data_IF_697182924160
#
_entry.id   IF_697182924160
#
_cell.length_a   1.000
_cell.length_b   1.000
_cell.length_c   1.000
_cell.angle_alpha   90.00
_cell.angle_beta   90.00
_cell.angle_gamma   90.00
#
_symmetry.space_group_name_H-M   'P 1'
#
loop_
_entity.id
_entity.type
_entity.pdbx_description
1 polymer ?
#
# COMPACT_ATOMS: atom_id res chain seq x y z
N UNK A 1 -5.49 -4.23 -29.17
CA UNK A 1 -4.85 -3.05 -27.35
C UNK A 1 -6.00 -2.99 -26.62
N UNK A 2 -7.36 -3.09 -26.80
CA UNK A 2 -8.40 -2.80 -26.44
C UNK A 2 -8.11 -3.48 -24.66
N UNK A 3 -7.52 -4.53 -24.75
CA UNK A 3 -7.37 -5.78 -23.47
C UNK A 3 -6.26 -5.60 -22.60
N UNK A 4 -5.35 -3.96 -23.12
CA UNK A 4 -4.68 -3.08 -22.12
C UNK A 4 -5.19 -2.73 -21.47
N UNK A 5 -6.37 -2.05 -21.68
CA UNK A 5 -7.16 -1.25 -20.87
C UNK A 5 -8.00 -2.02 -19.69
N UNK A 6 -8.76 -3.14 -20.08
CA UNK A 6 -9.26 -4.40 -19.10
C UNK A 6 -8.27 -4.60 -18.21
N UNK A 7 -6.94 -4.85 -18.61
CA UNK A 7 -5.62 -5.26 -17.55
C UNK A 7 -5.86 -3.86 -16.55
N UNK A 8 -5.59 -2.69 -16.83
CA UNK A 8 -5.49 -1.59 -16.52
C UNK A 8 -6.98 -1.32 -15.15
N UNK A 9 -8.32 -1.93 -15.51
CA UNK A 9 -9.26 -2.05 -14.83
C UNK A 9 -9.26 -2.80 -13.99
N UNK A 10 -8.70 -4.07 -14.03
CA UNK A 10 -8.43 -5.09 -13.17
C UNK A 10 -7.21 -4.56 -12.22
N UNK A 11 -6.16 -4.30 -12.61
CA UNK A 11 -4.94 -3.83 -11.77
C UNK A 11 -5.74 -2.86 -10.69
N UNK A 12 -6.58 -1.68 -11.22
CA UNK A 12 -7.18 -0.32 -10.25
C UNK A 12 -7.92 -0.95 -9.26
N UNK A 13 -8.87 -2.22 -10.09
CA UNK A 13 -9.58 -2.81 -8.98
C UNK A 13 -8.95 -4.11 -7.73
N UNK A 14 -7.65 -4.33 -8.24
CA UNK A 14 -7.23 -5.43 -7.08
C UNK A 14 -6.57 -4.31 -6.10
N UNK A 15 -6.23 -3.06 -6.52
CA UNK A 15 -5.62 -1.72 -5.92
C UNK A 15 -6.59 -1.58 -5.13
N UNK A 16 -7.97 -1.11 -5.52
CA UNK A 16 -8.65 -0.39 -4.23
C UNK A 16 -8.79 -1.61 -3.53
N UNK A 17 -9.14 -2.83 -3.60
CA UNK A 17 -10.02 -3.61 -2.65
C UNK A 17 -8.63 -4.32 -1.31
N UNK A 18 -7.14 -3.98 -1.98
CA UNK A 18 -6.03 -4.06 -1.41
C UNK A 18 -5.93 -2.97 0.01
N UNK A 19 -5.88 -1.86 -0.85
CA UNK A 19 -6.08 -0.46 0.44
C UNK A 19 -7.16 -0.27 0.86
N UNK A 20 -8.69 -0.62 0.60
CA UNK A 20 -9.99 -0.94 1.33
C UNK A 20 -9.13 -1.57 2.48
N UNK A 21 -8.76 -2.71 2.15
CA UNK A 21 -8.42 -3.80 3.69
C UNK A 21 -7.28 -2.59 4.56
N UNK A 22 -6.59 -2.56 4.21
CA UNK A 22 -5.33 -1.57 5.09
C UNK A 22 -6.43 -0.46 5.86
N UNK A 23 -7.95 0.11 5.59
CA UNK A 23 -8.82 0.99 6.40
C UNK A 23 -9.21 0.13 7.26
N UNK A 24 -9.36 -1.29 7.50
CA UNK A 24 -10.31 -1.96 8.50
C UNK A 24 -9.12 -2.18 9.19
N UNK A 25 -9.56 -2.32 10.52
CA UNK A 25 -8.86 -2.64 11.61
C UNK A 25 -8.99 -3.90 11.65
N UNK A 26 -7.76 -4.74 12.35
CA UNK A 26 -6.92 -6.24 12.34
C UNK A 26 -6.13 -6.16 13.43
N UNK A 27 -6.43 -7.08 14.34
CA UNK A 27 -5.55 -7.94 14.87
C UNK A 27 -4.13 -6.60 15.77
N UNK A 28 -4.98 -5.34 16.30
CA UNK A 28 -4.26 -4.09 16.68
C UNK A 28 -4.24 -3.22 15.99
N UNK A 29 -4.14 -3.80 14.32
CA UNK A 29 -3.61 -2.82 13.50
C UNK A 29 -4.34 -2.06 12.44
N UNK A 30 -4.08 -1.11 12.10
CA UNK A 30 -4.55 0.16 11.67
C UNK A 30 -3.85 1.21 10.53
N UNK A 31 -3.90 0.86 9.45
CA UNK A 31 -3.07 1.59 8.27
C UNK A 31 -1.49 1.18 9.12
N UNK A 32 -0.95 -0.03 8.73
CA UNK A 32 0.16 -0.14 9.99
C UNK A 32 0.96 -0.05 11.04
N UNK A 33 -0.14 0.95 12.09
CA UNK A 33 -0.18 1.65 12.77
C UNK A 33 -0.74 0.67 14.11
N UNK A 34 -0.10 0.18 15.30
CA UNK A 34 -0.59 -1.02 16.29
C UNK A 34 -1.32 0.75 17.37
N UNK A 35 -2.78 0.54 17.15
CA UNK A 35 -3.89 1.29 18.30
C UNK A 35 -4.95 -0.31 19.03
N UNK A 36 -5.11 0.52 19.95
CA UNK A 36 -5.69 -0.42 20.89
C UNK A 36 -7.09 0.09 20.33
N UNK A 37 -7.80 -1.36 20.77
CA UNK A 37 -9.26 -1.20 20.22
C UNK A 37 -10.49 -0.67 20.49
N UNK A 38 -10.33 -0.12 21.39
CA UNK A 38 -11.25 1.01 22.20
C UNK A 38 -11.25 2.84 21.62
N UNK A 39 -10.13 2.57 20.93
CA UNK A 39 -9.54 3.45 19.87
C UNK A 39 -10.30 4.25 18.72
N UNK A 40 -10.83 2.92 18.07
CA UNK A 40 -11.33 2.51 17.15
C UNK A 40 -12.81 3.78 16.75
N UNK A 41 -13.20 3.55 17.73
CA UNK A 41 -14.91 4.45 18.15
C UNK A 41 -14.52 5.84 17.85
N UNK A 42 -12.92 6.46 18.42
CA UNK A 42 -12.75 8.35 19.00
C UNK A 42 -13.02 8.60 17.26
N UNK A 43 -13.83 9.70 17.38
CA UNK A 43 -14.24 10.70 16.32
C UNK A 43 -12.97 10.85 15.52
N UNK A 44 -11.57 10.89 15.78
CA UNK A 44 -10.82 11.34 15.34
C UNK A 44 -10.15 10.35 14.45
N UNK A 45 -9.89 8.91 14.80
CA UNK A 45 -10.21 7.86 13.89
C UNK A 45 -10.86 7.82 12.99
N UNK A 46 -12.14 7.78 13.37
CA UNK A 46 -13.32 7.26 12.42
C UNK A 46 -13.10 8.55 11.55
N UNK A 47 -12.77 9.94 11.38
CA UNK A 47 -12.45 10.92 10.27
C UNK A 47 -11.64 11.06 9.48
N UNK A 48 -10.51 10.12 10.12
CA UNK A 48 -9.38 9.60 9.10
C UNK A 48 -9.88 8.80 8.28
N UNK A 49 -10.54 7.55 8.62
CA UNK A 49 -10.95 6.14 8.10
C UNK A 49 -12.06 6.91 7.08
N UNK A 50 -12.82 7.70 7.44
CA UNK A 50 -14.07 8.38 6.20
C UNK A 50 -13.17 9.14 5.16
N UNK A 51 -12.01 9.94 5.83
CA UNK A 51 -11.13 10.72 4.61
C UNK A 51 -10.57 9.78 3.64
N UNK A 52 -9.87 9.02 4.18
CA UNK A 52 -9.31 7.68 3.35
C UNK A 52 -10.11 7.23 2.68
N UNK A 53 -10.96 6.66 2.37
CA UNK A 53 -12.04 5.80 1.84
C UNK A 53 -12.40 6.68 1.19
N UNK A 54 -13.36 7.99 1.34
CA UNK A 54 -13.31 9.03 0.32
C UNK A 54 -12.47 9.37 -0.38
N UNK A 55 -11.24 9.27 -0.05
CA UNK A 55 -10.01 9.60 -0.98
C UNK A 55 -9.69 8.92 -2.38
N UNK A 56 -9.95 7.54 -1.77
CA UNK A 56 -9.41 6.42 -2.18
C UNK A 56 -10.88 5.92 -3.44
N UNK A 57 -12.27 6.16 -2.81
CA UNK A 57 -13.27 6.67 -4.13
C UNK A 57 -13.02 7.13 -5.09
N UNK A 58 -12.36 8.55 -5.03
CA UNK A 58 -12.20 9.69 -6.04
C UNK A 58 -11.18 9.21 -6.70
N UNK A 59 -10.20 8.58 -6.15
CA UNK A 59 -8.74 7.86 -7.16
C UNK A 59 -9.37 7.15 -7.97
N UNK A 60 -10.28 6.11 -7.48
CA UNK A 60 -10.41 4.94 -8.03
C UNK A 60 -11.85 5.47 -9.48
N UNK A 61 -12.10 6.37 -9.50
CA UNK A 61 -13.31 6.72 -10.03
C UNK A 61 -12.38 7.69 -11.19
N UNK A 62 -11.19 8.64 -10.64
CA UNK A 62 -10.65 8.94 -12.26
C UNK A 62 -9.71 7.69 -12.68
N UNK A 63 -9.49 7.05 -12.26
CA UNK A 63 -8.60 5.91 -13.23
C UNK A 63 -9.36 5.50 -14.02
N UNK A 64 -10.71 4.75 -13.46
CA UNK A 64 -11.65 4.40 -14.43
C UNK A 64 -11.62 5.16 -15.74
N UNK A 65 -12.01 6.87 -15.70
CA UNK A 65 -11.97 7.68 -16.42
C UNK A 65 -10.98 7.47 -17.39
N UNK A 66 -9.66 7.74 -17.12
CA UNK A 66 -8.37 7.45 -17.49
C UNK A 66 -9.01 6.62 -18.57
N UNK A 67 -8.80 5.37 -17.49
CA UNK A 67 -8.86 3.77 -18.60
C UNK A 67 -9.66 3.94 -20.00
N UNK A 68 -10.91 4.30 -19.81
CA UNK A 68 -12.17 4.70 -20.41
C UNK A 68 -11.31 5.89 -22.04
N UNK A 69 -10.74 6.76 -21.39
CA UNK A 69 -9.88 7.86 -22.51
C UNK A 69 -9.26 7.08 -23.05
N UNK A 70 -8.11 6.18 -22.30
CA UNK A 70 -7.26 5.50 -23.17
C UNK A 70 -7.61 4.40 -24.46
N UNK A 71 -9.05 3.44 -23.86
CA UNK A 71 -9.57 3.25 -25.12
C UNK A 71 -9.94 3.82 -26.21
N UNK A 72 -10.59 5.07 -26.19
CA UNK A 72 -10.75 5.98 -27.27
C UNK A 72 -9.45 6.31 -27.89
N UNK A 73 -8.24 6.58 -27.17
CA UNK A 73 -6.88 7.25 -28.00
C UNK A 73 -6.30 6.07 -28.52
N UNK A 74 -6.62 5.07 -28.13
CA UNK A 74 -5.69 3.88 -28.96
C UNK A 74 -5.67 3.60 -30.46
N UNK A 75 -6.43 3.70 -30.80
CA UNK A 75 -6.49 4.36 -32.80
C UNK A 75 -5.73 5.44 -33.16
N UNK A 76 -5.06 6.05 -32.35
CA UNK A 76 -4.56 7.82 -33.09
C UNK A 76 -2.97 7.53 -32.63
N UNK A 77 -2.63 6.54 -32.34
CA UNK A 77 -0.92 6.32 -31.65
C UNK A 77 -0.49 5.02 -32.53
N UNK A 78 0.61 5.12 -33.00
CA UNK A 78 1.23 3.44 -33.10
C UNK A 78 1.54 2.68 -32.22
N UNK A 79 1.40 1.41 -32.50
CA UNK A 79 1.16 0.40 -31.10
C UNK A 79 2.33 0.33 -30.27
N UNK A 80 3.37 0.86 -30.44
CA UNK A 80 4.76 0.94 -29.85
C UNK A 80 4.78 1.56 -28.84
N UNK A 81 4.04 3.29 -29.19
CA UNK A 81 3.78 4.41 -27.91
C UNK A 81 2.52 4.05 -27.45
N UNK A 82 1.98 3.35 -27.70
CA UNK A 82 0.68 3.08 -26.89
C UNK A 82 1.44 2.21 -25.88
N UNK A 83 1.97 1.01 -26.25
CA UNK A 83 2.39 0.16 -25.15
C UNK A 83 3.56 0.90 -23.85
N UNK A 84 4.03 1.76 -24.67
CA UNK A 84 4.80 2.50 -23.43
C UNK A 84 4.47 3.71 -22.75
N UNK A 85 3.08 4.27 -23.34
CA UNK A 85 2.10 5.16 -22.60
C UNK A 85 1.20 4.56 -21.41
N UNK A 86 0.89 2.95 -21.76
CA UNK A 86 0.33 2.24 -20.66
C UNK A 86 0.98 2.28 -19.64
N UNK A 87 2.35 1.67 -19.96
CA UNK A 87 3.52 1.15 -18.82
C UNK A 87 3.29 2.42 -17.66
N UNK A 88 3.94 3.58 -17.99
CA UNK A 88 3.51 4.86 -17.35
C UNK A 88 2.61 4.95 -16.44
N UNK A 89 1.49 5.20 -17.23
CA UNK A 89 0.23 5.11 -16.59
C UNK A 89 -0.05 3.95 -15.27
N UNK A 90 0.41 2.99 -15.57
CA UNK A 90 0.71 1.70 -14.50
C UNK A 90 1.55 2.65 -13.12
N UNK A 91 2.70 2.87 -13.63
CA UNK A 91 3.36 3.55 -12.59
C UNK A 91 2.84 4.87 -12.09
N UNK A 92 2.09 5.52 -13.02
CA UNK A 92 1.64 7.12 -11.79
C UNK A 92 0.85 6.51 -11.29
N UNK A 93 -0.45 5.38 -11.86
CA UNK A 93 -1.60 4.98 -10.80
C UNK A 93 -0.73 4.51 -9.29
N UNK A 94 0.16 3.83 -9.81
CA UNK A 94 0.43 2.72 -8.24
C UNK A 94 0.87 3.66 -7.26
N UNK A 95 2.15 4.80 -8.26
CA UNK A 95 2.22 5.92 -6.65
C UNK A 95 1.17 6.81 -6.38
N UNK A 96 0.29 7.32 -7.34
CA UNK A 96 -0.81 8.03 -6.69
C UNK A 96 -2.01 7.30 -5.59
N UNK A 97 -2.37 5.93 -5.54
CA UNK A 97 -2.76 5.46 -4.97
C UNK A 97 -1.90 5.07 -3.21
N UNK A 98 -0.44 5.13 -3.32
CA UNK A 98 0.01 5.17 -1.96
C UNK A 98 -0.04 6.52 -1.59
N UNK A 99 -0.41 7.39 -1.97
CA UNK A 99 -0.40 9.10 -1.42
C UNK A 99 -1.43 8.82 -0.06
N UNK A 100 -2.97 8.48 -0.38
CA UNK A 100 -3.92 8.56 0.55
C UNK A 100 -3.08 7.62 2.37
N UNK A 101 -2.42 6.59 1.46
CA UNK A 101 -2.53 5.55 2.54
C UNK A 101 -1.33 6.27 3.60
N UNK A 102 -0.10 6.94 2.64
CA UNK A 102 0.65 7.61 3.55
C UNK A 102 0.23 8.52 4.20
N UNK A 103 -0.29 9.10 4.13
CA UNK A 103 -1.49 10.69 4.63
C UNK A 103 -2.22 10.26 5.63
N UNK A 104 -2.82 9.27 5.76
CA UNK A 104 -3.48 8.56 6.65
C UNK A 104 -2.79 7.82 7.91
N UNK A 105 -2.10 7.24 7.61
CA UNK A 105 -0.62 6.56 8.29
C UNK A 105 -0.11 7.96 9.29
N UNK A 106 0.68 8.94 8.28
CA UNK A 106 0.45 10.23 9.63
C UNK A 106 0.05 10.99 10.42
N UNK A 107 -1.14 10.36 10.14
CA UNK A 107 -1.58 11.24 10.64
C UNK A 107 -2.35 10.68 12.06
N UNK A 108 -2.49 9.40 11.89
CA UNK A 108 -2.70 8.05 12.82
C UNK A 108 -1.74 8.41 14.00
N UNK A 109 -0.15 8.20 13.37
CA UNK A 109 0.94 8.32 14.17
C UNK A 109 1.02 9.53 15.18
N UNK A 110 0.15 11.00 14.87
CA UNK A 110 0.38 11.58 15.30
C UNK A 110 -0.64 11.97 16.44
N UNK A 111 -1.60 11.77 16.09
CA UNK A 111 -2.27 11.28 17.01
C UNK A 111 -2.15 10.50 18.49
N UNK A 112 -1.61 9.07 17.96
CA UNK A 112 -1.13 8.18 18.86
C UNK A 112 -0.08 9.03 19.50
N UNK A 113 0.57 9.47 18.90
CA UNK A 113 2.28 10.37 20.04
C UNK A 113 1.29 11.49 21.04
N UNK A 114 -0.29 11.96 20.31
CA UNK A 114 -0.52 12.96 21.48
C UNK A 114 -1.23 12.32 22.62
N UNK A 115 -2.36 11.26 22.25
CA UNK A 115 -3.02 10.56 23.52
C UNK A 115 -1.98 9.32 24.04
N UNK A 116 -0.76 9.34 24.08
CA UNK A 116 0.21 8.37 24.75
C UNK A 116 -0.60 7.22 24.79
N UNK A 117 -1.07 6.91 23.44
CA UNK A 117 -1.84 5.09 23.18
C UNK A 117 -0.39 4.39 23.70
N UNK A 118 -0.58 4.27 24.82
CA UNK A 118 0.31 2.45 25.41
C UNK A 118 -0.36 1.32 24.76
N UNK A 119 0.55 0.93 24.05
CA UNK A 119 0.35 -0.83 23.33
C UNK A 119 0.20 -1.63 25.02
N UNK A 120 -1.10 -1.86 25.70
CA UNK A 120 -0.68 -2.90 26.95
C UNK A 120 -0.03 -4.17 26.83
N UNK A 121 0.30 -4.27 25.52
CA UNK A 121 0.04 -6.18 25.70
C UNK A 121 1.96 -6.38 24.28
N UNK A 122 2.86 -5.17 24.29
CA UNK A 122 3.82 -5.10 24.30
C UNK A 122 4.96 -6.33 24.50
N UNK A 123 4.98 -7.54 24.29
CA UNK A 123 5.25 -8.63 24.60
C UNK A 123 6.76 -8.78 23.90
N UNK A 124 7.56 -7.88 24.19
CA UNK A 124 9.06 -7.79 23.19
C UNK A 124 9.71 -9.02 23.56
N UNK A 125 9.71 -10.35 22.76
CA UNK A 125 10.72 -11.07 22.73
C UNK A 125 11.89 -10.10 22.08
N UNK A 126 12.70 -10.02 23.11
CA UNK A 126 13.98 -10.28 22.97
C UNK A 126 14.70 -11.42 22.47
N UNK A 127 14.49 -11.24 21.28
CA UNK A 127 14.95 -12.11 20.40
C UNK A 127 17.18 -12.37 20.63
N UNK A 128 17.55 -13.06 21.52
CA UNK A 128 18.87 -12.98 21.25
C UNK A 128 19.66 -13.33 20.13
N UNK A 129 20.15 -12.71 19.02
CA UNK A 129 20.58 -13.08 17.87
C UNK A 129 22.02 -13.73 18.15
N UNK A 130 22.44 -13.30 19.25
CA UNK A 130 23.75 -14.20 19.17
C UNK A 130 23.60 -15.97 19.61
N UNK A 131 21.85 -15.90 20.02
CA UNK A 131 21.72 -17.35 20.56
C UNK A 131 21.38 -18.33 18.70
N UNK A 132 20.77 -17.34 18.14
CA UNK A 132 20.38 -17.93 16.88
C UNK A 132 21.33 -18.53 15.86
N UNK A 133 22.85 -17.18 16.00
CA UNK A 133 23.76 -17.44 14.86
C UNK A 133 24.04 -18.24 14.17
N UNK A 134 24.43 -19.62 15.32
CA UNK A 134 25.05 -20.68 14.73
C UNK A 134 23.89 -21.82 13.80
N UNK A 135 22.69 -21.21 13.57
CA UNK A 135 21.85 -21.93 12.71
C UNK A 135 21.19 -21.51 11.53
N UNK A 136 21.82 -20.04 11.47
CA UNK A 136 21.49 -18.74 10.78
C UNK A 136 22.73 -19.54 9.41
N UNK A 137 24.26 -20.01 10.06
CA UNK A 137 25.08 -20.22 9.54
C UNK A 137 25.10 -21.52 8.79
N UNK A 138 24.53 -22.14 9.20
CA UNK A 138 23.78 -23.68 8.28
C UNK A 138 22.66 -23.49 7.28
N UNK A 139 21.99 -22.29 7.22
CA UNK A 139 21.38 -21.99 5.95
C UNK A 139 22.33 -21.87 4.74
N UNK A 140 21.90 -22.83 3.84
CA UNK A 140 22.52 -22.47 2.78
C UNK A 140 22.44 -21.51 2.44
N UNK A 141 23.02 -20.23 2.12
CA UNK A 141 22.17 -18.59 1.86
C UNK A 141 21.89 -18.48 0.29
N UNK A 142 20.89 -18.97 0.06
CA UNK A 142 20.04 -18.93 -1.49
C UNK A 142 20.21 -17.42 -1.66
N UNK A 143 21.07 -17.02 -2.61
CA UNK A 143 21.21 -15.81 -3.55
C UNK A 143 20.22 -14.93 -4.14
N UNK A 144 18.89 -16.19 -4.53
CA UNK A 144 17.70 -15.27 -4.50
C UNK A 144 17.20 -14.74 -3.72
N UNK A 145 17.22 -15.34 -2.36
CA UNK A 145 16.62 -14.29 -0.97
C UNK A 145 17.16 -12.92 -1.21
N UNK A 146 18.19 -13.08 -1.26
CA UNK A 146 19.15 -11.64 -0.74
C UNK A 146 19.15 -10.41 -1.67
N UNK A 147 18.44 -10.93 -3.44
CA UNK A 147 18.43 -10.02 -4.08
C UNK A 147 16.43 -9.86 -3.86
N UNK A 148 15.88 -10.57 -3.51
CA UNK A 148 14.52 -9.86 -3.01
C UNK A 148 14.28 -9.35 -1.93
N UNK A 149 15.06 -9.08 -0.99
CA UNK A 149 15.46 -8.53 -0.20
C UNK A 149 15.78 -7.14 -0.22
N UNK A 150 16.86 -7.18 -1.30
CA UNK A 150 17.57 -5.31 -1.79
C UNK A 150 16.33 -5.08 -2.74
N UNK A 151 15.78 -5.89 -3.54
CA UNK A 151 14.87 -5.28 -4.37
C UNK A 151 13.74 -4.07 -3.53
N UNK A 152 12.93 -5.67 -2.19
CA UNK A 152 11.82 -5.02 -1.61
C UNK A 152 12.70 -3.87 -0.52
N UNK A 153 13.78 -3.69 -0.35
CA UNK A 153 14.24 -2.03 0.19
C UNK A 153 14.57 -1.07 -0.18
N UNK A 154 14.93 -1.49 -1.79
CA UNK A 154 14.99 -0.23 -2.89
C UNK A 154 13.26 0.08 -3.19
N UNK A 155 12.47 -0.78 -2.76
CA UNK A 155 11.30 -0.19 -3.54
C UNK A 155 10.97 0.66 -1.76
N UNK A 156 11.23 0.27 -0.89
CA UNK A 156 10.60 0.46 0.41
C UNK A 156 11.18 1.98 0.54
N UNK A 157 12.25 2.24 -0.26
CA UNK A 157 13.13 3.70 0.07
C UNK A 157 12.46 4.44 -0.67
N UNK A 158 12.33 4.42 -2.08
CA UNK A 158 11.87 5.51 -3.19
C UNK A 158 10.53 5.16 -3.06
#
# INVERSE_FOLDING_TARGET
>A
MWYLALILMFINIVFYYSSKRDSKYKEGNLFLVTIPEYTIESIDVQKIIISYNRQLNILLNISFIISIISILLFNLFSPLITVFIFFVLIFINTVIMQIPFKKAREKLLKIKKQNSWLILNDIKYKIDLKASSPYIEQSTFKLKHFYCVIIIDIYIFF
#
